data_IF_072107689672
#
_entry.id   IF_072107689672
#
_cell.length_a   1.000
_cell.length_b   1.000
_cell.length_c   1.000
_cell.angle_alpha   90.00
_cell.angle_beta   90.00
_cell.angle_gamma   90.00
#
_symmetry.space_group_name_H-M   'P 1'
#
loop_
_entity.id
_entity.type
_entity.pdbx_description
1 polymer ?
#
# COMPACT_ATOMS: atom_id res chain seq x y z
N UNK A 1 -15.34 10.08 -19.34
CA UNK A 1 -13.74 10.42 -19.65
C UNK A 1 -13.17 10.02 -18.47
N UNK A 2 -14.16 10.69 -17.05
CA UNK A 2 -13.26 10.06 -15.57
C UNK A 2 -13.26 8.81 -15.13
N UNK A 3 -13.78 7.48 -15.71
CA UNK A 3 -13.71 5.78 -15.03
C UNK A 3 -12.61 6.07 -16.15
N UNK A 4 -12.58 6.17 -17.78
CA UNK A 4 -11.68 5.59 -18.37
C UNK A 4 -9.84 6.03 -17.96
N UNK A 5 -9.92 7.64 -17.97
CA UNK A 5 -8.62 8.24 -17.18
C UNK A 5 -8.52 7.42 -15.87
N UNK A 6 -9.05 7.26 -14.89
CA UNK A 6 -8.82 6.46 -13.34
C UNK A 6 -8.51 4.77 -13.53
N UNK A 7 -8.91 4.18 -14.82
CA UNK A 7 -8.64 3.22 -15.53
C UNK A 7 -6.77 3.15 -15.74
N UNK A 8 -7.43 3.97 -16.73
CA UNK A 8 -5.75 4.01 -17.52
C UNK A 8 -4.87 4.79 -16.41
N UNK A 9 -4.86 5.32 -15.51
CA UNK A 9 -3.77 5.85 -14.40
C UNK A 9 -3.51 4.44 -13.85
N UNK A 10 -4.20 3.67 -13.64
CA UNK A 10 -4.30 2.40 -12.47
C UNK A 10 -3.20 1.74 -13.66
N UNK A 11 -3.94 1.53 -14.62
CA UNK A 11 -2.62 0.63 -15.50
C UNK A 11 -1.75 0.95 -15.85
N UNK A 12 -1.28 2.50 -16.07
CA UNK A 12 -0.19 2.81 -16.21
C UNK A 12 0.82 2.67 -14.57
N UNK A 13 0.30 3.03 -13.60
CA UNK A 13 0.75 2.92 -12.72
C UNK A 13 1.52 1.20 -12.15
N UNK A 14 0.30 0.13 -12.37
CA UNK A 14 0.43 -0.96 -12.00
C UNK A 14 1.28 -1.72 -13.31
N UNK A 15 1.97 -1.04 -14.00
CA UNK A 15 2.14 -1.66 -15.29
C UNK A 15 3.98 -1.12 -15.89
N UNK A 16 4.48 -0.39 -15.04
CA UNK A 16 5.80 -0.03 -15.41
C UNK A 16 6.65 -0.54 -15.88
N UNK A 17 7.32 -1.37 -16.38
CA UNK A 17 7.62 -2.72 -16.86
C UNK A 17 9.05 -2.41 -16.97
N UNK A 18 9.57 -0.88 -17.19
CA UNK A 18 10.89 -0.42 -17.36
C UNK A 18 11.73 0.12 -16.20
N UNK A 19 11.46 0.47 -14.84
CA UNK A 19 11.97 0.36 -13.58
C UNK A 19 13.22 -0.44 -13.71
N UNK A 20 12.79 -1.92 -13.20
CA UNK A 20 13.44 -3.00 -13.26
C UNK A 20 15.22 -2.76 -14.37
N UNK A 21 14.94 -2.11 -15.57
CA UNK A 21 16.09 -2.10 -16.38
C UNK A 21 16.77 -0.61 -15.90
N UNK A 22 15.92 -0.03 -15.93
CA UNK A 22 16.30 1.67 -15.52
C UNK A 22 17.38 1.31 -13.91
N UNK A 23 17.03 0.79 -13.26
CA UNK A 23 17.67 0.42 -12.29
C UNK A 23 18.75 -0.64 -12.26
N UNK A 24 18.38 -1.33 -12.50
CA UNK A 24 20.03 -2.24 -12.97
C UNK A 24 21.15 -1.76 -13.88
N UNK A 25 20.80 -0.76 -14.82
CA UNK A 25 21.72 0.09 -15.27
C UNK A 25 22.09 1.06 -14.69
N UNK A 26 21.68 1.56 -13.76
CA UNK A 26 22.14 3.11 -12.70
C UNK A 26 22.49 2.57 -11.34
N UNK A 27 22.43 1.21 -10.75
CA UNK A 27 22.70 0.93 -9.40
C UNK A 27 23.55 -0.13 -9.36
N UNK A 28 24.45 -0.58 -8.37
CA UNK A 28 24.86 -1.82 -8.14
C UNK A 28 24.19 -3.15 -8.24
N UNK A 29 24.64 -4.04 -8.53
CA UNK A 29 24.01 -5.32 -8.46
C UNK A 29 23.16 -5.10 -7.03
N UNK A 30 24.10 -5.21 -5.69
CA UNK A 30 23.89 -5.64 -4.82
C UNK A 30 22.92 -4.74 -3.86
N UNK A 31 22.58 -3.27 -4.52
CA UNK A 31 21.64 -2.65 -4.20
C UNK A 31 20.39 -2.35 -5.52
N UNK A 32 20.58 -2.82 -6.55
CA UNK A 32 19.64 -3.50 -7.70
C UNK A 32 18.21 -3.35 -7.51
N UNK A 33 17.99 -4.42 -6.47
CA UNK A 33 16.48 -4.84 -5.97
C UNK A 33 16.20 -4.16 -4.55
N UNK A 34 16.83 -3.48 -3.89
CA UNK A 34 16.23 -2.83 -2.93
C UNK A 34 16.06 -1.29 -3.54
N UNK A 35 16.39 -0.84 -4.80
CA UNK A 35 16.70 0.36 -5.34
C UNK A 35 15.14 0.33 -6.34
N UNK A 36 14.82 -1.02 -7.17
CA UNK A 36 14.09 -1.09 -7.57
C UNK A 36 12.70 -1.24 -6.48
N UNK A 37 12.66 -1.48 -5.69
CA UNK A 37 11.31 -1.49 -4.85
C UNK A 37 11.24 -0.46 -4.20
N UNK A 38 12.50 0.22 -3.83
CA UNK A 38 11.78 1.91 -3.02
C UNK A 38 11.69 2.40 -4.45
N UNK A 39 11.80 2.39 -6.04
CA UNK A 39 11.26 3.00 -6.89
C UNK A 39 10.26 3.23 -7.48
N UNK A 40 9.84 1.83 -7.47
CA UNK A 40 8.53 1.71 -7.75
C UNK A 40 7.22 2.17 -7.08
N UNK A 41 7.42 2.07 -5.28
CA UNK A 41 6.76 2.83 -4.53
C UNK A 41 6.89 4.29 -4.84
N UNK A 42 7.50 4.77 -4.77
CA UNK A 42 7.98 6.46 -5.58
C UNK A 42 7.61 6.84 -6.33
N UNK A 43 7.51 5.83 -7.63
CA UNK A 43 7.11 6.32 -8.96
C UNK A 43 5.46 6.53 -8.56
N UNK A 44 4.22 5.51 -7.86
CA UNK A 44 3.30 6.07 -7.94
C UNK A 44 3.65 7.51 -7.39
N UNK A 45 3.78 8.38 -6.93
CA UNK A 45 3.55 9.92 -6.96
C UNK A 45 3.27 10.41 -8.32
N UNK A 46 4.28 10.03 -9.46
CA UNK A 46 4.54 10.50 -10.81
C UNK A 46 3.34 9.61 -11.56
N UNK A 47 3.17 8.71 -11.24
CA UNK A 47 2.12 7.72 -12.05
C UNK A 47 0.90 8.07 -11.77
N UNK A 48 0.31 8.43 -10.54
CA UNK A 48 -0.96 8.70 -10.26
C UNK A 48 -1.22 9.96 -9.77
N UNK A 49 -0.41 10.69 -9.43
CA UNK A 49 -0.80 12.25 -9.32
C UNK A 49 -0.71 13.15 -10.12
N UNK A 50 0.46 12.90 -11.32
CA UNK A 50 0.82 13.93 -11.81
C UNK A 50 -0.32 13.76 -13.42
N UNK A 51 -0.74 12.69 -13.85
CA UNK A 51 -1.94 12.69 -14.62
C UNK A 51 -3.43 13.24 -14.17
N UNK A 52 -3.58 12.72 -12.68
CA UNK A 52 -4.26 13.08 -12.05
C UNK A 52 -4.61 14.90 -11.81
N UNK A 53 -3.69 15.23 -11.60
CA UNK A 53 -3.71 16.40 -11.23
C UNK A 53 -3.53 17.37 -12.47
N UNK A 54 -2.97 16.89 -13.65
CA UNK A 54 -3.44 17.56 -15.34
C UNK A 54 -4.83 17.78 -15.56
N UNK A 55 -5.28 16.08 -15.54
CA UNK A 55 -6.55 16.00 -15.47
C UNK A 55 -7.67 16.99 -14.60
N UNK A 56 -7.39 17.22 -13.20
CA UNK A 56 -8.18 18.30 -12.43
C UNK A 56 -7.97 19.45 -12.59
N UNK A 57 -6.93 20.14 -13.25
CA UNK A 57 -6.54 21.61 -13.70
C UNK A 57 -7.11 21.69 -15.08
N UNK A 58 -7.11 20.90 -15.98
CA UNK A 58 -7.16 20.81 -17.65
C UNK A 58 -9.09 20.95 -17.47
N UNK A 59 -9.34 19.52 -16.76
CA UNK A 59 -10.75 19.19 -17.50
C UNK A 59 -11.80 19.14 -16.30
N UNK A 60 -11.47 19.04 -14.67
CA UNK A 60 -11.82 18.74 -13.65
C UNK A 60 -12.40 20.14 -13.02
N UNK A 61 -13.93 20.21 -13.17
CA UNK A 61 -14.45 21.41 -12.14
C UNK A 61 -14.87 21.28 -10.76
N UNK A 62 -14.61 20.22 -10.61
CA UNK A 62 -15.41 20.19 -9.28
C UNK A 62 -14.65 20.46 -8.23
N UNK A 63 -15.44 21.11 -6.93
CA UNK A 63 -14.87 21.76 -5.99
C UNK A 63 -14.08 20.32 -4.91
N UNK A 64 -13.53 19.74 -4.95
CA UNK A 64 -13.59 18.36 -4.41
C UNK A 64 -12.01 18.86 -3.52
N UNK A 65 -11.21 19.63 -3.57
CA UNK A 65 -9.82 20.29 -2.95
C UNK A 65 -8.84 18.76 -3.27
N UNK A 66 -8.73 18.72 -4.77
CA UNK A 66 -7.97 17.94 -4.87
C UNK A 66 -8.56 16.67 -4.86
N UNK A 67 -9.29 15.92 -5.15
CA UNK A 67 -9.67 14.60 -4.69
C UNK A 67 -9.98 14.70 -2.89
N UNK A 68 -10.21 15.51 -2.65
CA UNK A 68 -9.88 15.27 -0.68
C UNK A 68 -8.39 15.08 -0.37
N UNK A 69 -7.20 15.44 -1.24
CA UNK A 69 -6.14 15.11 -0.90
C UNK A 69 -5.74 16.29 0.08
N UNK A 70 -6.47 17.61 -0.90
CA UNK A 70 -6.20 18.57 0.36
C UNK A 70 -7.21 18.97 1.31
N UNK A 71 -7.89 18.12 1.92
CA UNK A 71 -8.84 18.34 2.67
C UNK A 71 -8.15 17.46 4.22
N UNK A 72 -8.02 17.75 5.00
CA UNK A 72 -7.42 17.39 6.64
C UNK A 72 -8.76 17.87 7.08
N UNK A 73 -9.68 17.02 7.05
CA UNK A 73 -10.36 16.47 7.84
C UNK A 73 -10.08 15.05 8.71
N UNK A 74 -9.92 15.22 10.05
CA UNK A 74 -9.31 13.80 10.71
C UNK A 74 -9.74 13.80 12.27
N UNK A 75 -10.85 12.51 12.61
CA UNK A 75 -11.25 12.27 13.70
C UNK A 75 -10.28 11.22 14.01
N UNK A 76 -9.19 10.95 14.80
CA UNK A 76 -8.25 10.01 14.70
C UNK A 76 -8.99 8.59 15.47
N UNK A 77 -10.44 8.73 16.37
CA UNK A 77 -11.14 7.42 17.16
C UNK A 77 -11.39 6.67 16.22
N UNK A 78 -12.08 6.70 15.16
CA UNK A 78 -13.11 5.87 14.40
C UNK A 78 -11.64 4.80 13.17
N UNK A 79 -10.65 5.64 13.27
CA UNK A 79 -9.22 5.00 12.54
C UNK A 79 -8.56 3.96 13.12
N UNK A 80 -8.20 4.57 14.99
CA UNK A 80 -7.59 3.53 15.97
C UNK A 80 -9.11 2.05 16.34
N UNK A 81 -9.86 2.85 15.99
CA UNK A 81 -11.17 1.70 16.28
C UNK A 81 -10.58 0.55 15.15
N UNK A 82 -10.35 1.09 13.91
CA UNK A 82 -10.39 -0.09 13.07
C UNK A 82 -9.09 -0.82 12.71
N UNK A 83 -7.95 -0.07 13.28
CA UNK A 83 -6.48 -0.88 13.49
C UNK A 83 -6.98 -2.07 14.62
N UNK A 84 -7.41 -1.55 15.45
CA UNK A 84 -7.70 -2.42 16.91
C UNK A 84 -8.31 -3.68 16.64
N UNK A 85 -8.99 -3.10 15.36
CA UNK A 85 -10.08 -5.09 15.08
C UNK A 85 -9.27 -5.51 14.00
N UNK A 86 -8.38 -4.85 13.16
CA UNK A 86 -7.65 -5.34 12.48
C UNK A 86 -6.40 -6.19 12.87
N UNK A 87 -6.22 -5.98 14.45
CA UNK A 87 -4.26 -6.37 15.30
C UNK A 87 -4.56 -7.78 15.36
N UNK A 88 -5.78 -8.10 16.15
CA UNK A 88 -6.12 -9.65 15.85
C UNK A 88 -6.15 -10.20 14.91
N UNK A 89 -7.22 -9.85 13.81
CA UNK A 89 -7.45 -10.47 12.37
C UNK A 89 -5.64 -10.91 11.88
N UNK A 90 -5.27 -9.57 11.55
CA UNK A 90 -3.55 -10.22 11.26
C UNK A 90 -2.78 -10.49 12.16
N UNK A 91 -2.68 -10.65 13.42
CA UNK A 91 -1.98 -11.83 14.44
C UNK A 91 -2.30 -12.78 13.72
N UNK A 92 -3.77 -13.59 13.57
CA UNK A 92 -4.52 -14.70 13.12
C UNK A 92 -3.62 -14.98 12.10
N UNK A 93 -3.73 -14.28 10.95
CA UNK A 93 -3.24 -14.37 9.75
C UNK A 93 -1.89 -14.74 9.81
N UNK A 94 -1.33 -13.79 10.83
CA UNK A 94 0.31 -14.20 10.26
C UNK A 94 0.56 -15.76 10.60
N UNK A 95 0.00 -16.62 11.39
CA UNK A 95 0.18 -17.86 11.28
C UNK A 95 0.45 -18.89 10.60
N UNK A 96 -0.69 -18.74 8.99
CA UNK A 96 -0.69 -18.97 7.80
C UNK A 96 0.11 -19.37 7.41
N UNK A 97 0.49 -20.48 5.85
CA UNK A 97 1.72 -20.27 5.42
C UNK A 97 1.72 -19.61 4.36
N UNK A 98 0.49 -18.72 4.10
CA UNK A 98 0.18 -17.82 2.54
C UNK A 98 0.57 -16.45 3.03
N UNK A 99 0.74 -16.73 4.47
CA UNK A 99 0.56 -14.67 4.45
C UNK A 99 2.60 -14.91 5.19
N UNK A 100 2.53 -16.05 5.38
CA UNK A 100 4.61 -15.89 5.76
C UNK A 100 5.53 -15.86 4.20
N UNK A 101 4.84 -16.49 3.37
CA UNK A 101 5.41 -16.50 2.19
C UNK A 101 5.67 -15.75 1.55
N UNK A 102 4.45 -14.37 1.92
CA UNK A 102 4.16 -13.13 1.08
C UNK A 102 4.69 -11.96 2.05
N UNK A 103 4.76 -11.74 3.17
CA UNK A 103 5.81 -10.97 4.06
C UNK A 103 6.57 -11.41 4.93
N UNK A 104 7.75 -10.86 4.80
CA UNK A 104 7.44 -9.17 4.77
C UNK A 104 7.66 -9.04 3.17
N UNK A 105 6.77 -7.99 2.48
CA UNK A 105 7.23 -7.46 0.89
C UNK A 105 8.59 -7.09 0.45
N UNK A 106 9.23 -6.82 1.73
CA UNK A 106 11.07 -6.67 1.40
C UNK A 106 11.82 -7.69 2.23
N UNK A 107 12.71 -8.48 1.48
CA UNK A 107 13.46 -9.21 2.03
C UNK A 107 14.86 -8.67 3.28
N UNK A 108 15.98 -9.41 3.53
CA UNK A 108 16.91 -8.88 3.77
C UNK A 108 17.52 -8.63 2.90
N UNK A 109 18.48 -7.68 2.47
CA UNK A 109 19.27 -7.81 1.24
C UNK A 109 20.67 -7.33 1.38
N UNK A 110 21.72 -7.15 0.32
CA UNK A 110 23.32 -6.93 0.63
C UNK A 110 23.11 -5.31 0.36
N UNK A 111 22.05 -4.79 -0.23
CA UNK A 111 21.68 -2.95 -0.10
C UNK A 111 22.66 -2.41 0.83
N UNK A 112 22.36 -3.01 1.75
CA UNK A 112 23.18 -2.31 3.08
C UNK A 112 25.12 -2.53 2.79
N UNK A 113 25.33 -3.16 2.61
CA UNK A 113 26.64 -2.95 2.32
C UNK A 113 27.17 -2.28 0.73
N UNK A 114 26.43 -2.19 -0.02
CA UNK A 114 26.53 -0.97 -1.26
C UNK A 114 26.12 0.02 -1.03
N UNK A 115 25.56 0.39 0.08
CA UNK A 115 25.44 1.80 1.24
C UNK A 115 26.18 2.36 2.17
N UNK A 116 26.84 1.30 2.15
CA UNK A 116 28.07 1.24 3.68
C UNK A 116 27.16 2.32 4.57
N UNK A 117 25.86 1.05 5.22
CA UNK A 117 24.65 1.51 6.02
C UNK A 117 24.66 0.55 7.28
N UNK A 118 24.36 0.19 8.11
CA UNK A 118 23.60 -0.40 9.09
C UNK A 118 22.61 -1.56 8.42
N UNK A 119 22.27 -2.66 8.44
CA UNK A 119 21.34 -3.85 7.70
C UNK A 119 19.77 -2.67 7.90
N UNK A 120 19.21 -1.85 9.14
CA UNK A 120 18.30 -1.67 9.36
C UNK A 120 17.39 -0.14 8.21
N UNK A 121 19.22 0.78 7.94
CA UNK A 121 18.81 1.68 6.92
C UNK A 121 18.05 1.30 5.55
N UNK A 122 18.21 0.77 4.65
CA UNK A 122 17.57 0.32 3.82
C UNK A 122 16.28 -0.18 4.14
N UNK A 123 16.23 -0.90 4.55
CA UNK A 123 14.65 -1.50 5.62
C UNK A 123 13.53 -0.18 5.57
N UNK A 124 14.44 0.76 6.86
CA UNK A 124 14.02 1.87 6.79
C UNK A 124 13.08 2.54 5.53
N UNK A 125 14.08 2.91 4.83
CA UNK A 125 13.77 3.58 3.57
C UNK A 125 12.72 3.14 2.95
N UNK A 126 12.55 1.46 2.67
CA UNK A 126 12.11 0.93 1.62
C UNK A 126 10.28 0.70 2.72
N UNK A 127 10.45 0.51 3.96
CA UNK A 127 9.37 0.61 4.46
C UNK A 127 8.37 2.20 4.61
N UNK A 128 9.53 2.87 4.80
CA UNK A 128 8.30 5.08 4.36
C UNK A 128 8.29 5.11 3.30
N UNK A 129 8.98 4.20 1.95
CA UNK A 129 8.46 4.47 0.69
C UNK A 129 7.30 3.60 0.55
N UNK A 130 7.19 2.34 0.97
CA UNK A 130 6.34 1.59 1.38
C UNK A 130 4.35 2.05 1.64
N UNK A 131 5.07 2.41 3.12
CA UNK A 131 4.12 3.70 3.84
C UNK A 131 3.65 4.77 2.94
N UNK A 132 4.08 5.86 2.27
CA UNK A 132 4.13 6.49 1.61
C UNK A 132 3.03 6.46 0.31
N UNK A 133 3.30 5.01 -0.61
CA UNK A 133 2.51 4.85 -1.70
C UNK A 133 1.02 4.63 -1.64
N UNK A 134 0.70 4.37 -0.22
CA UNK A 134 -0.48 4.16 0.20
C UNK A 134 -1.05 5.57 -0.13
N UNK A 135 -0.59 6.85 0.26
CA UNK A 135 -1.25 8.25 -0.40
C UNK A 135 -1.32 7.75 -1.61
N UNK A 136 -0.95 7.73 -2.43
CA UNK A 136 -1.28 7.58 -3.69
C UNK A 136 -2.60 6.45 -4.37
N UNK A 137 -2.51 5.58 -3.41
CA UNK A 137 -3.10 4.40 -3.65
C UNK A 137 -4.85 4.84 -2.53
N UNK A 138 -5.00 5.40 -1.84
CA UNK A 138 -5.87 6.08 -1.58
C UNK A 138 -6.12 7.10 -1.72
N UNK A 139 -5.39 8.17 -2.92
CA UNK A 139 -5.42 9.30 -3.44
C UNK A 139 -6.50 8.56 -4.67
N UNK A 140 -6.19 7.49 -5.43
CA UNK A 140 -6.91 7.43 -6.42
C UNK A 140 -8.14 6.38 -6.42
N UNK A 141 -7.86 5.46 -5.05
CA UNK A 141 -9.69 4.80 -5.26
C UNK A 141 -10.32 5.76 -4.09
N UNK A 142 -10.29 6.20 -2.90
CA UNK A 142 -10.74 7.16 -2.31
C UNK A 142 -11.24 8.45 -2.77
N UNK A 143 -9.90 9.08 -3.24
CA UNK A 143 -10.13 10.18 -4.03
C UNK A 143 -10.73 10.76 -4.97
N UNK A 144 -10.07 9.90 -6.24
CA UNK A 144 -10.60 10.13 -7.38
C UNK A 144 -11.68 9.46 -7.67
N UNK A 145 -11.72 7.86 -7.64
CA UNK A 145 -12.98 6.62 -7.88
C UNK A 145 -13.96 6.93 -7.09
N UNK A 146 -13.97 7.41 -5.82
CA UNK A 146 -15.02 7.85 -5.14
C UNK A 146 -15.21 9.75 -4.26
N UNK A 147 -14.84 10.39 -4.21
CA UNK A 147 -15.04 11.72 -4.27
C UNK A 147 -14.81 12.56 -5.71
N UNK A 148 -13.86 11.83 -6.70
CA UNK A 148 -13.46 12.60 -8.41
C UNK A 148 -15.13 12.40 -8.64
N UNK A 149 -15.89 10.82 -8.24
CA UNK A 149 -17.20 10.37 -9.52
C UNK A 149 -17.90 11.00 -8.26
N UNK A 150 -18.30 11.34 -7.31
CA UNK A 150 -19.66 12.24 -6.26
C UNK A 150 -20.65 12.63 -7.35
N UNK A 151 -20.28 13.62 -7.98
CA UNK A 151 -20.74 14.44 -9.09
C UNK A 151 -22.07 13.63 -9.83
N UNK A 152 -21.15 12.55 -10.59
CA UNK A 152 -21.97 11.38 -11.46
C UNK A 152 -22.47 9.93 -11.05
N UNK A 153 -22.11 10.01 -10.03
CA UNK A 153 -22.53 8.59 -9.23
C UNK A 153 -23.34 8.69 -7.81
N UNK A 154 -22.91 9.59 -7.13
CA UNK A 154 -22.87 10.10 -5.82
C UNK A 154 -22.72 8.89 -4.97
N UNK A 155 -23.54 8.36 -3.60
CA UNK A 155 -23.23 7.19 -3.17
C UNK A 155 -22.91 5.44 -3.80
N UNK A 156 -23.47 5.74 -5.07
CA UNK A 156 -22.91 4.68 -6.25
C UNK A 156 -21.49 4.12 -6.45
N UNK A 157 -20.72 5.73 -6.18
CA UNK A 157 -19.41 5.30 -6.61
C UNK A 157 -18.48 4.55 -5.92
N UNK A 158 -18.92 4.03 -4.38
CA UNK A 158 -18.10 3.21 -3.76
C UNK A 158 -18.69 1.85 -4.35
N UNK A 159 -19.23 1.40 -4.91
CA UNK A 159 -19.10 -0.01 -5.07
C UNK A 159 -18.16 -0.54 -6.71
N UNK A 160 -18.64 0.37 -7.61
CA UNK A 160 -17.58 0.22 -8.71
C UNK A 160 -16.18 0.33 -7.88
N UNK A 161 -16.01 0.91 -7.20
CA UNK A 161 -14.34 1.39 -6.59
C UNK A 161 -13.72 0.03 -5.90
N UNK A 162 -14.43 -0.35 -5.06
CA UNK A 162 -14.29 -1.45 -4.10
C UNK A 162 -14.09 -2.68 -5.24
N UNK A 163 -14.78 -2.92 -6.66
CA UNK A 163 -14.98 -3.77 -7.20
C UNK A 163 -13.41 -3.59 -8.25
N UNK A 164 -12.93 -2.50 -8.68
CA UNK A 164 -11.63 -2.24 -8.76
C UNK A 164 -10.37 -2.28 -7.72
N UNK A 165 -10.64 -1.98 -6.53
CA UNK A 165 -9.64 -1.99 -5.44
C UNK A 165 -9.56 -3.97 -5.39
N UNK A 166 -10.52 -4.38 -5.01
CA UNK A 166 -10.59 -6.26 -5.09
C UNK A 166 -9.82 -6.40 -6.04
N UNK A 167 -10.12 -5.92 -7.65
CA UNK A 167 -8.78 -6.65 -8.79
C UNK A 167 -7.27 -5.90 -8.08
N UNK A 168 -6.76 -4.86 -7.27
CA UNK A 168 -5.60 -5.02 -6.93
C UNK A 168 -5.47 -6.06 -5.82
N UNK A 169 -5.71 -6.24 -5.23
CA UNK A 169 -5.16 -7.64 -3.97
C UNK A 169 -5.13 -9.16 -4.57
N UNK A 170 -5.68 -9.15 -6.09
CA UNK A 170 -5.36 -10.49 -6.81
C UNK A 170 -3.76 -10.84 -7.03
N UNK A 171 -3.84 -12.05 -6.69
CA UNK A 171 -2.37 -12.55 -6.31
C UNK A 171 -1.28 -12.58 -4.95
N UNK A 172 -2.35 -11.89 -4.19
CA UNK A 172 -2.18 -10.99 -2.64
C UNK A 172 -2.83 -12.35 -2.02
N UNK A 173 -2.64 -12.60 -1.02
CA UNK A 173 -3.01 -13.98 0.24
C UNK A 173 -4.52 -13.95 0.08
N UNK A 174 -5.13 -14.95 -0.12
CA UNK A 174 -6.43 -14.44 -0.68
C UNK A 174 -7.11 -14.32 0.56
N UNK A 175 -7.27 -14.24 1.53
CA UNK A 175 -8.06 -13.33 2.98
C UNK A 175 -7.75 -12.03 2.50
N UNK A 176 -6.58 -11.46 2.20
CA UNK A 176 -6.38 -9.77 1.80
C UNK A 176 -7.42 -9.81 0.82
N UNK A 177 -7.47 -10.42 -0.73
CA UNK A 177 -8.41 -10.35 -1.46
C UNK A 177 -9.80 -9.96 -1.06
N UNK A 178 -10.39 -10.70 -0.12
CA UNK A 178 -11.89 -10.98 0.25
C UNK A 178 -12.19 -9.68 1.31
N UNK A 179 -11.02 -9.74 2.21
CA UNK A 179 -11.17 -8.73 2.94
C UNK A 179 -10.63 -7.43 2.41
N UNK A 180 -9.82 -6.97 0.79
CA UNK A 180 -9.99 -5.71 0.49
C UNK A 180 -11.18 -5.67 0.16
N UNK A 181 -12.39 -6.40 0.31
CA UNK A 181 -14.12 -5.64 -0.23
C UNK A 181 -14.29 -5.24 0.81
N UNK A 182 -14.68 -5.77 1.84
CA UNK A 182 -15.30 -5.12 3.26
C UNK A 182 -14.19 -3.55 3.43
N UNK A 183 -13.21 -4.11 3.73
CA UNK A 183 -12.17 -2.39 3.81
C UNK A 183 -12.25 -0.91 2.63
N UNK A 184 -12.12 -2.11 1.79
CA UNK A 184 -12.92 -0.90 0.16
C UNK A 184 -14.09 -0.55 0.19
N UNK A 185 -15.39 -1.12 0.97
CA UNK A 185 -16.63 -0.35 0.87
C UNK A 185 -16.37 0.93 2.39
N UNK A 186 -16.13 0.04 3.30
CA UNK A 186 -15.89 0.91 4.57
C UNK A 186 -15.02 2.20 4.58
N UNK A 187 -13.84 1.81 3.88
CA UNK A 187 -12.82 3.56 3.81
C UNK A 187 -13.54 3.88 2.61
N UNK A 188 -14.34 3.58 1.91
CA UNK A 188 -15.23 4.22 0.51
C UNK A 188 -16.00 5.10 1.27
N UNK A 189 -16.99 4.32 2.06
CA UNK A 189 -17.90 5.36 2.69
C UNK A 189 -17.45 6.46 3.50
N UNK A 190 -16.17 6.19 4.30
CA UNK A 190 -15.94 7.07 4.93
C UNK A 190 -15.23 8.29 4.37
N UNK A 191 -14.80 7.85 2.92
CA UNK A 191 -14.34 8.99 2.13
C UNK A 191 -15.23 9.52 1.56
N UNK A 192 -16.50 9.22 1.19
CA UNK A 192 -17.80 9.79 0.38
C UNK A 192 -18.36 10.81 1.73
N UNK A 193 -18.09 10.46 2.69
CA UNK A 193 -18.98 11.35 4.25
C UNK A 193 -18.08 12.46 4.63
N UNK A 194 -16.75 12.15 4.59
CA UNK A 194 -15.53 13.21 5.82
C UNK A 194 -15.33 13.92 4.10
N UNK A 195 -15.22 13.44 2.82
CA UNK A 195 -14.36 13.74 1.54
C UNK A 195 -13.41 14.14 1.76
N UNK A 196 -12.17 13.29 2.75
CA UNK A 196 -10.96 13.43 3.17
C UNK A 196 -10.14 11.56 2.73
N UNK A 197 -9.36 11.72 2.13
CA UNK A 197 -8.37 10.52 1.74
C UNK A 197 -7.37 9.88 3.34
N UNK A 198 -7.47 11.16 4.16
CA UNK A 198 -6.37 10.84 5.50
C UNK A 198 -7.01 10.12 6.01
N UNK A 199 -7.82 9.35 6.15
CA UNK A 199 -8.27 8.70 6.83
C UNK A 199 -8.21 7.23 6.84
N UNK A 200 -8.15 7.02 5.23
CA UNK A 200 -8.08 5.76 4.62
C UNK A 200 -6.28 5.63 4.40
N UNK A 201 -5.88 6.61 4.62
CA UNK A 201 -3.76 6.43 4.50
C UNK A 201 -3.86 5.81 6.15
N UNK A 202 -4.28 6.39 7.04
CA UNK A 202 -3.90 6.13 7.99
C UNK A 202 -4.45 4.59 8.29
N UNK A 203 -5.29 4.21 7.89
CA UNK A 203 -5.44 2.75 8.16
C UNK A 203 -4.86 2.01 7.19
N UNK A 204 -4.80 2.14 5.94
CA UNK A 204 -4.20 1.44 5.01
C UNK A 204 -2.53 1.08 5.45
N UNK A 205 -1.77 2.42 5.67
CA UNK A 205 -0.30 2.27 6.11
C UNK A 205 -0.34 1.63 7.29
N UNK A 206 -1.41 1.57 8.31
CA UNK A 206 -1.41 1.14 9.87
C UNK A 206 -1.65 -0.28 9.56
N UNK A 207 -2.88 -1.04 8.70
CA UNK A 207 -2.25 -2.46 8.38
C UNK A 207 -1.35 -2.89 7.52
N UNK A 208 -0.78 -2.07 6.58
CA UNK A 208 0.68 -2.46 5.47
C UNK A 208 1.61 -2.53 6.97
N UNK A 209 2.01 -1.60 7.80
CA UNK A 209 2.97 -1.98 8.86
C UNK A 209 2.32 -2.94 9.44
N UNK A 210 1.56 -3.28 10.59
CA UNK A 210 0.84 -4.45 11.26
C UNK A 210 1.41 -5.78 10.35
N UNK A 211 1.11 -5.65 9.43
CA UNK A 211 1.21 -7.10 8.52
C UNK A 211 2.65 -7.28 8.46
N UNK A 212 3.82 -6.57 7.90
CA UNK A 212 5.26 -6.60 8.11
C UNK A 212 5.74 -6.58 9.59
N UNK A 213 4.94 -6.06 10.41
CA UNK A 213 5.80 -6.71 11.92
C UNK A 213 5.24 -7.78 12.07
N UNK A 214 3.86 -8.14 11.94
CA UNK A 214 3.90 -9.14 12.32
C UNK A 214 4.39 -10.57 11.37
N UNK A 215 4.97 -10.86 10.67
CA UNK A 215 5.41 -11.61 9.76
C UNK A 215 7.05 -11.73 10.19
N UNK A 216 7.85 -10.14 10.52
CA UNK A 216 8.76 -10.39 11.07
C UNK A 216 9.13 -10.78 12.66
N UNK A 217 7.75 -10.95 13.26
CA UNK A 217 7.72 -11.56 15.11
C UNK A 217 8.02 -13.08 14.46
N UNK A 218 7.15 -13.31 13.13
CA UNK A 218 7.37 -15.15 13.18
C UNK A 218 8.26 -15.26 12.37
N UNK A 219 8.86 -14.74 11.98
CA UNK A 219 10.16 -15.37 11.35
C UNK A 219 11.58 -15.40 12.56
N UNK A 220 11.24 -14.34 13.35
CA UNK A 220 12.63 -14.17 14.49
C UNK A 220 12.09 -15.54 15.71
N UNK A 221 10.95 -15.66 15.61
CA UNK A 221 10.11 -17.36 16.58
C UNK A 221 11.06 -18.22 15.93
N UNK A 222 11.10 -18.56 14.44
CA UNK A 222 11.13 -19.71 13.88
C UNK A 222 12.39 -19.66 13.89
N UNK A 223 13.32 -18.57 14.12
CA UNK A 223 14.59 -18.38 14.19
C UNK A 223 15.12 -19.10 15.27
N UNK A 224 14.41 -18.73 16.40
CA UNK A 224 14.83 -18.86 17.94
C UNK A 224 14.77 -20.37 18.28
N UNK A 225 13.57 -21.14 17.35
CA UNK A 225 13.41 -22.71 17.46
C UNK A 225 14.78 -23.17 17.12
N UNK A 226 14.85 -22.84 16.11
CA UNK A 226 16.08 -23.71 14.95
C UNK A 226 17.09 -23.31 15.66
N UNK A 227 17.55 -22.72 16.70
CA UNK A 227 18.80 -22.35 17.04
C UNK A 227 18.73 -23.25 18.55
N UNK A 228 17.81 -23.37 18.94
CA UNK A 228 17.45 -24.25 20.20
C UNK A 228 17.43 -25.59 20.13
N UNK A 229 16.76 -26.27 19.06
CA UNK A 229 16.59 -27.09 18.52
C UNK A 229 18.29 -27.95 17.87
N UNK A 230 18.53 -27.15 16.69
CA UNK A 230 20.51 -27.52 16.39
C UNK A 230 21.36 -27.50 17.71
N UNK A 231 20.75 -26.54 18.85
CA UNK A 231 21.83 -26.79 19.90
C UNK A 231 21.66 -27.88 21.05
N UNK A 232 20.09 -28.46 20.80
CA UNK A 232 19.97 -29.28 21.49
C UNK A 232 20.81 -30.80 20.50
N UNK A 233 20.57 -31.20 19.84
CA UNK A 233 21.14 -32.24 18.83
C UNK A 233 22.84 -32.13 19.10
N UNK A 234 23.61 -30.99 19.59
CA UNK A 234 25.00 -31.18 19.44
C UNK A 234 25.67 -31.16 20.90
N UNK A 235 24.55 -31.92 21.64
CA UNK A 235 24.37 -32.52 23.41
C UNK A 235 24.09 -33.69 23.62
#
# INVERSE_FOLDING_TARGET
MKTLLGIAILSLDSGFPYMRDLVSAMVPDRASYWAYKVGINAMSFVTVLLPAGVFYVVADRTKSRFYGLAQFRFDWKPYVTMLLIMLPLITAASFLPSFRNFYPMYPVTPAHEALGTPVWVPTLIYELAYGADFITVEFLFRGFFVIGMIPLLGRNAVLPMVAVYCLLHFGKPAGEAISSIAGGFILGVVAYETRSIWGGVAVHVGIAWLMELAAWLQQRRARSYFIKSAAAMLL
#
